data_IF_569666942968
#
_entry.id   IF_569666942968
#
_cell.length_a   1.000
_cell.length_b   1.000
_cell.length_c   1.000
_cell.angle_alpha   90.00
_cell.angle_beta   90.00
_cell.angle_gamma   90.00
#
_symmetry.space_group_name_H-M   'P 1'
#
loop_
_entity.id
_entity.type
_entity.pdbx_description
1 polymer ?
#
# COMPACT_ATOMS: atom_id res chain seq x y z
N UNK A 1 1.84 -13.91 -7.78
CA UNK A 1 2.16 -13.23 -8.85
C UNK A 1 2.31 -11.79 -9.06
N UNK A 2 3.93 -11.84 -9.47
CA UNK A 2 4.59 -10.64 -10.02
C UNK A 2 4.85 -10.64 -11.08
N UNK A 3 4.85 -9.12 -11.77
CA UNK A 3 4.95 -8.97 -13.23
C UNK A 3 6.63 -8.98 -13.44
N UNK A 4 7.03 -9.78 -14.55
CA UNK A 4 8.13 -10.41 -14.95
C UNK A 4 9.19 -9.39 -14.86
N UNK A 5 10.24 -9.93 -13.84
CA UNK A 5 11.10 -8.61 -14.03
C UNK A 5 11.33 -7.84 -12.49
N UNK A 6 10.28 -7.66 -12.23
CA UNK A 6 9.66 -7.20 -10.77
C UNK A 6 10.30 -7.59 -9.70
N UNK A 7 10.85 -7.04 -8.43
CA UNK A 7 11.13 -7.37 -7.32
C UNK A 7 10.88 -6.18 -6.04
N UNK A 8 9.77 -6.71 -5.04
CA UNK A 8 10.03 -6.13 -3.92
C UNK A 8 10.89 -6.47 -2.83
N UNK A 9 11.11 -5.15 -1.78
CA UNK A 9 11.78 -4.95 -0.87
C UNK A 9 10.87 -4.91 0.33
N UNK A 10 11.40 -5.00 1.50
CA UNK A 10 10.88 -4.30 2.53
C UNK A 10 11.49 -2.96 2.62
N UNK A 11 10.85 -1.80 2.99
CA UNK A 11 11.22 -0.64 3.31
C UNK A 11 10.98 -0.26 5.16
N UNK A 12 12.40 0.52 5.09
CA UNK A 12 12.94 0.60 6.73
C UNK A 12 12.64 1.89 6.68
N UNK A 13 11.26 2.78 7.03
CA UNK A 13 10.82 4.01 7.21
C UNK A 13 11.93 5.16 8.10
N UNK A 14 12.27 4.02 9.40
CA UNK A 14 13.13 4.44 9.97
C UNK A 14 14.36 4.91 9.38
N UNK A 15 14.61 4.41 8.48
CA UNK A 15 15.79 4.81 8.08
C UNK A 15 16.13 6.66 7.20
N UNK A 16 16.39 7.34 7.33
CA UNK A 16 16.31 8.72 6.95
C UNK A 16 16.24 8.51 5.03
N UNK A 17 17.26 7.61 4.33
CA UNK A 17 17.37 7.70 2.82
C UNK A 17 15.89 6.73 2.76
N UNK A 18 16.00 5.66 2.79
CA UNK A 18 14.83 4.67 2.88
C UNK A 18 13.70 5.30 2.97
N UNK A 19 13.17 6.68 3.88
CA UNK A 19 12.37 7.00 4.20
C UNK A 19 11.54 8.17 2.95
N UNK A 20 13.10 8.88 2.58
CA UNK A 20 13.24 9.84 1.70
C UNK A 20 12.40 9.26 0.54
N UNK A 21 13.38 8.03 0.04
CA UNK A 21 13.24 7.40 -1.56
C UNK A 21 11.50 6.70 -1.40
N UNK A 22 11.11 6.73 -0.68
CA UNK A 22 9.50 6.00 -0.77
C UNK A 22 8.53 7.65 -0.56
N UNK A 23 8.73 8.62 0.17
CA UNK A 23 8.71 9.60 -0.07
C UNK A 23 8.12 10.03 -1.38
N UNK A 24 9.48 10.15 -1.83
CA UNK A 24 9.63 10.86 -3.59
C UNK A 24 8.60 10.05 -4.72
N UNK A 25 8.74 8.63 -4.09
CA UNK A 25 7.83 8.24 -5.07
C UNK A 25 6.31 8.52 -4.67
N UNK A 26 5.80 8.71 -3.71
CA UNK A 26 5.04 9.11 -3.48
C UNK A 26 4.34 10.53 -4.53
N UNK A 27 5.25 11.40 -3.94
CA UNK A 27 5.47 12.42 -4.60
C UNK A 27 5.14 12.96 -6.46
N UNK A 28 6.53 11.69 -7.18
CA UNK A 28 6.99 11.71 -8.35
C UNK A 28 5.21 10.93 -8.80
N UNK A 29 4.51 9.58 -8.26
CA UNK A 29 3.50 9.53 -9.30
C UNK A 29 2.21 9.82 -8.31
N UNK A 30 2.37 10.92 -7.99
CA UNK A 30 1.03 11.66 -7.66
C UNK A 30 0.11 10.80 -7.25
N UNK A 31 0.25 10.27 -5.84
CA UNK A 31 -0.81 9.10 -5.39
C UNK A 31 -1.59 9.52 -4.33
N UNK A 32 -0.34 10.66 -3.21
CA UNK A 32 -1.26 11.11 -2.28
C UNK A 32 -1.05 12.92 -2.07
N UNK A 33 -1.78 13.75 -1.71
CA UNK A 33 -1.36 15.12 -1.46
C UNK A 33 -0.60 15.15 -0.13
N UNK A 34 0.17 16.73 -0.21
CA UNK A 34 0.80 16.72 1.04
C UNK A 34 1.65 15.60 1.40
N UNK A 35 2.36 14.97 0.59
CA UNK A 35 2.82 13.63 0.70
C UNK A 35 3.83 13.42 2.05
N UNK A 36 4.44 14.42 2.42
CA UNK A 36 5.41 14.95 3.55
C UNK A 36 4.64 14.47 4.66
N UNK A 37 3.69 15.58 4.79
CA UNK A 37 2.41 15.22 6.09
C UNK A 37 1.81 14.20 6.41
N UNK A 38 1.30 13.68 4.77
CA UNK A 38 0.22 12.62 4.98
C UNK A 38 1.37 11.43 5.84
N UNK A 39 2.64 10.94 5.29
CA UNK A 39 3.56 10.37 5.61
C UNK A 39 3.82 10.54 7.24
N UNK A 40 4.53 11.15 7.22
CA UNK A 40 4.29 11.62 8.84
C UNK A 40 3.19 11.61 10.02
N UNK A 41 2.12 12.11 9.40
CA UNK A 41 0.80 11.17 10.24
C UNK A 41 0.65 9.85 10.39
N UNK A 42 0.81 9.20 9.24
CA UNK A 42 0.92 7.55 9.63
C UNK A 42 2.19 7.18 10.63
N UNK A 43 3.34 8.15 10.45
CA UNK A 43 3.88 7.19 11.19
C UNK A 43 4.19 7.28 12.46
N UNK A 44 3.02 8.51 13.30
CA UNK A 44 2.86 8.31 14.84
C UNK A 44 2.40 6.99 15.28
N UNK A 45 1.89 6.44 14.77
CA UNK A 45 1.14 5.16 14.95
C UNK A 45 2.14 4.10 14.29
N UNK A 46 1.99 3.04 14.89
CA UNK A 46 3.01 1.64 14.57
C UNK A 46 2.81 1.21 12.92
N UNK A 47 3.87 1.35 11.93
CA UNK A 47 3.75 1.05 11.03
C UNK A 47 4.24 -0.41 11.09
N UNK A 48 2.98 -1.45 10.16
CA UNK A 48 2.96 -2.75 9.81
C UNK A 48 4.23 -3.37 9.05
N UNK A 49 4.27 -2.75 7.91
CA UNK A 49 4.76 -3.47 6.89
C UNK A 49 5.04 -1.82 5.80
N UNK A 50 6.05 -1.76 4.90
CA UNK A 50 6.11 -1.19 3.96
C UNK A 50 6.89 -1.40 2.94
N UNK A 51 6.46 -1.26 1.55
CA UNK A 51 7.38 -2.18 0.55
C UNK A 51 7.23 -1.22 -0.49
N UNK A 52 8.42 -1.88 -1.64
CA UNK A 52 8.73 -0.79 -2.19
C UNK A 52 9.31 -2.24 -3.47
N UNK A 53 8.37 -1.25 -4.86
CA UNK A 53 8.73 -2.32 -6.08
C UNK A 53 9.62 -1.82 -7.39
N UNK A 54 10.69 -2.65 -7.53
CA UNK A 54 11.30 -1.87 -8.50
C UNK A 54 11.52 -3.02 -9.78
N UNK A 55 11.52 -2.95 -11.08
CA UNK A 55 12.14 -3.34 -12.00
C UNK A 55 13.54 -2.82 -12.32
N UNK A 56 14.30 -3.77 -12.33
CA UNK A 56 15.42 -3.41 -12.46
C UNK A 56 15.94 -2.22 -11.16
N UNK A 57 16.44 -1.32 -11.61
CA UNK A 57 16.95 0.27 -10.46
C UNK A 57 15.68 0.98 -10.75
N UNK A 58 14.70 0.93 -11.56
CA UNK A 58 13.64 1.44 -11.67
C UNK A 58 12.50 1.75 -10.21
N UNK A 59 12.04 2.46 -10.02
CA UNK A 59 11.48 2.35 -8.68
C UNK A 59 9.70 2.68 -9.58
N UNK A 60 9.15 1.42 -9.39
CA UNK A 60 7.37 1.21 -10.15
C UNK A 60 6.46 1.21 -9.20
N UNK A 61 6.94 0.81 -7.60
CA UNK A 61 5.66 0.70 -6.85
C UNK A 61 5.89 1.19 -5.53
N UNK A 62 4.99 1.36 -4.69
CA UNK A 62 4.56 1.18 -3.28
C UNK A 62 3.51 0.62 -2.44
N UNK A 63 3.64 0.49 -0.98
CA UNK A 63 2.35 0.29 -0.62
C UNK A 63 2.93 0.54 1.34
N UNK A 64 1.94 1.10 2.24
CA UNK A 64 2.02 1.35 3.28
C UNK A 64 1.25 0.92 4.38
N UNK A 65 1.08 -0.15 5.21
CA UNK A 65 0.11 -0.57 5.73
C UNK A 65 0.51 -0.45 7.33
N UNK A 66 -0.67 -0.12 8.04
CA UNK A 66 0.14 0.88 9.46
C UNK A 66 -0.58 -0.33 10.75
N UNK A 67 -0.78 -0.27 11.66
CA UNK A 67 -1.42 -0.68 12.45
C UNK A 67 -0.66 -1.83 13.69
N UNK A 68 -1.76 -2.80 14.01
CA UNK A 68 -1.02 -3.59 14.69
C UNK A 68 -1.65 -5.07 14.52
N UNK A 69 -0.98 -6.27 15.14
CA UNK A 69 -1.39 -7.56 14.77
C UNK A 69 -2.84 -7.81 15.14
N UNK A 70 -3.46 -7.27 15.53
CA UNK A 70 -5.13 -7.46 15.49
C UNK A 70 -5.83 -6.71 14.82
N UNK A 71 -5.09 -5.65 14.04
CA UNK A 71 -5.60 -4.82 12.96
C UNK A 71 -5.18 -4.22 11.92
N UNK A 72 -4.64 -4.27 11.08
CA UNK A 72 -4.06 -3.85 9.84
C UNK A 72 -4.78 -2.66 8.64
N UNK A 73 -4.34 -2.09 8.63
CA UNK A 73 -4.44 -1.19 8.02
C UNK A 73 -3.93 -0.64 6.24
N UNK A 74 -4.31 -0.97 5.06
CA UNK A 74 -3.40 -0.75 4.24
C UNK A 74 -3.98 0.70 3.83
N UNK A 75 -3.01 1.27 3.77
CA UNK A 75 -3.00 3.12 3.77
C UNK A 75 -3.03 3.52 2.47
N UNK A 76 -2.22 3.06 1.47
CA UNK A 76 -1.98 3.37 0.44
C UNK A 76 -1.00 2.12 -0.27
N UNK A 77 -1.60 2.42 -2.01
CA UNK A 77 -0.80 1.59 -2.73
C UNK A 77 -0.95 2.10 -4.52
N UNK A 78 0.45 2.70 -4.41
CA UNK A 78 1.22 3.66 -5.00
C UNK A 78 2.17 2.80 -6.51
N UNK A 79 1.10 3.38 -7.53
CA UNK A 79 2.61 2.61 -8.75
C UNK A 79 2.24 3.99 -9.60
N UNK A 80 4.00 4.06 -10.68
CA UNK A 80 4.00 4.47 -11.37
C UNK A 80 3.43 4.44 -12.83
N UNK A 81 2.64 5.27 -12.94
CA UNK A 81 1.68 5.82 -14.25
C UNK A 81 2.19 4.64 -15.22
N UNK A 82 3.29 4.89 -15.76
CA UNK A 82 3.42 3.79 -16.83
C UNK A 82 3.50 2.15 -16.65
N UNK A 83 3.42 2.18 -15.29
CA UNK A 83 3.15 0.61 -14.74
C UNK A 83 1.62 0.51 -14.19
N UNK A 84 0.90 1.10 -14.46
CA UNK A 84 -0.56 0.53 -14.14
C UNK A 84 -1.13 0.16 -15.19
N UNK A 85 -1.87 -1.14 -14.64
CA UNK A 85 -2.65 -1.97 -15.32
C UNK A 85 -1.29 -3.18 -15.84
N UNK A 86 -0.15 -3.43 -15.41
CA UNK A 86 0.56 -4.23 -15.18
C UNK A 86 0.93 -5.05 -13.84
N UNK A 87 -0.34 -5.42 -13.27
CA UNK A 87 -0.39 -5.78 -12.21
C UNK A 87 0.86 -5.53 -10.78
N UNK A 88 1.02 -4.40 -10.72
CA UNK A 88 2.18 -4.12 -9.92
C UNK A 88 1.18 -4.24 -8.42
N UNK A 89 0.33 -3.14 -8.28
CA UNK A 89 -0.88 -3.33 -7.53
C UNK A 89 -1.20 -4.47 -6.34
N UNK A 90 -1.54 -5.40 -7.84
CA UNK A 90 -2.23 -6.73 -6.71
C UNK A 90 -0.67 -7.60 -6.57
N UNK A 91 0.29 -7.73 -7.14
CA UNK A 91 1.37 -8.26 -6.10
C UNK A 91 1.64 -7.80 -5.16
N UNK A 92 2.08 -6.37 -4.90
CA UNK A 92 1.79 -5.62 -3.83
C UNK A 92 0.42 -5.97 -2.60
N UNK A 93 0.15 -5.49 -3.14
CA UNK A 93 -1.50 -6.58 -1.96
C UNK A 93 -1.56 -8.01 -2.16
N UNK A 94 -0.93 -9.01 -2.89
CA UNK A 94 -1.17 -10.05 -2.79
C UNK A 94 0.18 -10.51 -1.30
N UNK A 95 1.37 -10.05 -1.67
CA UNK A 95 2.06 -10.01 -0.74
C UNK A 95 1.80 -9.73 0.79
N UNK A 96 0.82 -8.44 1.13
CA UNK A 96 0.61 -7.80 2.13
C UNK A 96 -0.15 -8.82 2.81
N UNK A 97 -1.24 -9.42 1.84
CA UNK A 97 -2.00 -10.40 2.51
C UNK A 97 -1.46 -11.57 3.07
N UNK A 98 -0.37 -12.18 2.17
CA UNK A 98 0.31 -13.22 2.73
C UNK A 98 0.97 -12.92 3.72
N UNK A 99 1.70 -11.79 3.55
CA UNK A 99 2.65 -11.89 5.14
C UNK A 99 1.57 -11.28 6.66
N UNK A 100 0.54 -10.84 6.34
CA UNK A 100 -1.13 -11.26 7.32
C UNK A 100 -1.19 -11.95 7.98
N UNK A 101 -1.23 -13.03 6.97
CA UNK A 101 -2.15 -14.39 7.14
C UNK A 101 -1.09 -15.58 7.56
N UNK A 102 0.14 -15.13 7.19
CA UNK A 102 1.39 -16.11 8.33
C UNK A 102 1.55 -15.27 9.48
N UNK A 103 0.87 -13.99 9.81
CA UNK A 103 1.14 -13.59 11.33
C UNK A 103 -0.10 -13.54 11.93
N UNK A 104 -1.05 -14.18 11.46
CA UNK A 104 -2.59 -14.75 11.58
C UNK A 104 -3.56 -13.21 12.12
N UNK A 105 -2.98 -12.25 11.04
CA UNK A 105 -4.04 -11.23 11.50
C UNK A 105 -4.97 -11.00 11.01
N UNK A 106 -6.50 -10.76 11.57
CA UNK A 106 -7.85 -11.20 11.43
C UNK A 106 -8.25 -10.25 10.74
N UNK A 107 -7.60 -9.22 10.15
CA UNK A 107 -8.60 -8.16 9.51
C UNK A 107 -7.19 -6.75 8.96
N UNK A 108 -7.95 -7.11 7.29
CA UNK A 108 -7.19 -5.87 6.92
C UNK A 108 -8.22 -4.57 6.30
N UNK A 109 -8.04 -3.45 6.79
CA UNK A 109 -8.73 -2.39 5.95
C UNK A 109 -7.86 -1.95 5.43
N UNK A 110 -8.97 -1.40 4.15
CA UNK A 110 -8.33 -0.73 2.68
C UNK A 110 -8.78 0.33 3.06
N UNK A 111 -8.11 1.79 3.12
CA UNK A 111 -8.56 3.20 3.02
C UNK A 111 -8.34 3.29 1.20
N UNK A 112 -9.81 4.38 0.87
CA UNK A 112 -9.35 4.55 -0.70
C UNK A 112 -10.46 5.94 -0.53
N UNK A 113 -10.18 6.95 -0.97
CA UNK A 113 -11.02 8.42 -1.41
C UNK A 113 -12.18 7.76 -2.73
N UNK A 114 -13.60 8.21 -2.23
CA UNK A 114 -14.47 8.24 -2.78
C UNK A 114 -14.32 8.15 -4.25
N UNK A 115 -13.70 9.32 -4.72
CA UNK A 115 -13.19 9.61 -5.75
C UNK A 115 -12.34 9.19 -6.70
N UNK A 116 -11.79 8.25 -5.73
CA UNK A 116 -10.63 7.02 -6.88
C UNK A 116 -11.79 6.48 -7.10
N UNK A 117 -12.53 5.91 -8.61
CA UNK A 117 -13.06 4.80 -8.91
C UNK A 117 -12.30 3.83 -9.08
N UNK A 118 -11.22 3.90 -9.69
CA UNK A 118 -10.02 2.89 -10.18
C UNK A 118 -9.77 2.01 -8.50
N UNK A 119 -9.41 3.08 -7.37
CA UNK A 119 -8.48 2.09 -6.22
C UNK A 119 -10.19 1.18 -5.71
N UNK A 120 -11.62 2.01 -5.90
CA UNK A 120 -12.65 1.31 -5.24
C UNK A 120 -12.56 -0.15 -6.36
N UNK A 121 -12.57 0.31 -7.08
CA UNK A 121 -12.85 -0.97 -8.14
C UNK A 121 -11.68 -2.14 -7.86
N UNK A 122 -10.45 -1.75 -7.93
CA UNK A 122 -9.46 -2.65 -7.79
C UNK A 122 -9.16 -3.10 -5.92
N UNK A 123 -9.78 -2.71 -5.34
CA UNK A 123 -10.34 -3.40 -3.37
C UNK A 123 -10.96 -3.82 -3.71
N UNK A 124 -12.40 -3.89 -4.22
CA UNK A 124 -13.17 -5.08 -4.82
C UNK A 124 -12.87 -6.42 -5.32
N UNK A 125 -12.20 -5.79 -6.22
CA UNK A 125 -11.92 -6.92 -7.05
C UNK A 125 -10.71 -8.18 -6.32
N UNK A 126 -10.00 -7.20 -5.42
CA UNK A 126 -9.05 -7.87 -4.56
C UNK A 126 -9.72 -8.62 -3.21
N UNK A 127 -11.24 -8.54 -3.18
CA UNK A 127 -11.86 -9.46 -2.07
C UNK A 127 -12.27 -8.08 -0.98
N UNK A 128 -12.40 -7.24 -1.03
CA UNK A 128 -12.55 -5.79 0.17
C UNK A 128 -14.22 -6.02 -0.15
N UNK A 129 -14.64 -5.74 0.91
CA UNK A 129 -16.48 -5.15 0.82
C UNK A 129 -16.02 -4.22 2.16
N UNK A 130 -17.43 -3.33 1.89
CA UNK A 130 -17.60 -1.91 2.88
C UNK A 130 -17.08 -1.87 4.02
N UNK A 131 -16.62 -1.57 5.19
CA UNK A 131 -16.95 -1.16 6.34
C UNK A 131 -17.58 -0.15 6.88
N UNK A 132 -17.07 1.24 5.92
CA UNK A 132 -17.46 2.49 6.30
C UNK A 132 -17.54 3.32 5.35
N UNK A 133 -18.83 3.65 5.21
CA UNK A 133 -19.21 5.53 3.97
C UNK A 133 -17.88 6.31 4.00
N UNK A 134 -17.87 6.85 5.30
CA UNK A 134 -17.48 8.39 5.69
C UNK A 134 -15.92 8.23 5.02
N UNK A 135 -15.15 6.99 5.65
CA UNK A 135 -13.62 7.42 4.74
C UNK A 135 -13.46 5.82 4.16
N UNK A 136 -14.34 5.57 3.70
CA UNK A 136 -14.22 4.70 2.66
C UNK A 136 -12.94 3.71 2.99
N UNK A 137 -13.80 2.45 3.82
CA UNK A 137 -12.99 1.65 4.31
C UNK A 137 -13.34 0.52 3.60
N UNK A 138 -12.78 -0.07 3.30
CA UNK A 138 -13.04 -1.39 2.84
C UNK A 138 -11.98 -2.71 3.41
N UNK A 139 -13.03 -3.59 4.33
CA UNK A 139 -12.60 -5.01 5.59
C UNK A 139 -11.99 -5.89 4.33
N UNK A 140 -11.60 -6.61 4.54
CA UNK A 140 -11.54 -8.30 4.74
C UNK A 140 -10.86 -9.04 5.54
N UNK A 141 -11.76 -9.88 5.55
CA UNK A 141 -11.18 -11.10 6.94
C UNK A 141 -10.13 -11.96 6.25
N UNK A 142 -8.97 -12.11 7.11
CA UNK A 142 -7.77 -12.76 6.68
C UNK A 142 -8.78 -14.75 6.80
#
# INVERSE_FOLDING_TARGET
YSPVGTKSIDVDLRTRTRREEFLLGLKEFGCVEHASEWLEERMRGPVFMAKAMYYGSDYVGSMLVTGTQAEATLEMVCVEPKWRGRGVASALVDEALGQLNKQQVPHLIARAVRRNASAMKFFKRSGFDWVRTEEYLLGRDM
#
